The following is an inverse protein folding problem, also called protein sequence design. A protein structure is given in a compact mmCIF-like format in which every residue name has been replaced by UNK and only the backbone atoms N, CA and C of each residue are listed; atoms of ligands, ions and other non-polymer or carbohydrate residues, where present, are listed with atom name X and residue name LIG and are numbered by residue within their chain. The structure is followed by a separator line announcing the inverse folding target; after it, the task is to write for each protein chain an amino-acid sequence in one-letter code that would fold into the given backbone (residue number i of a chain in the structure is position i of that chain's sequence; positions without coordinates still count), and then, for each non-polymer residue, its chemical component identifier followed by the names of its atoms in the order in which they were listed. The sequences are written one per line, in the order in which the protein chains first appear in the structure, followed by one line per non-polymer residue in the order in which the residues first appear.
data_IF_374747582495
#
_entry.id   IF_374747582495
#
_cell.length_a   1.000
_cell.length_b   1.000
_cell.length_c   1.000
_cell.angle_alpha   90.00
_cell.angle_beta   90.00
_cell.angle_gamma   90.00
#
_symmetry.space_group_name_H-M   'P 1'
#
loop_
_entity.id
_entity.type
_entity.pdbx_description
1 polymer ?
#
# COMPACT_ATOMS: atom_id res chain seq x y z
N UNK A 1 -31.38 4.59 2.34
CA UNK A 1 -30.83 5.42 3.29
C UNK A 1 -29.72 5.40 2.97
N UNK A 2 -28.92 6.61 2.68
CA UNK A 2 -27.35 6.22 2.40
C UNK A 2 -26.25 5.77 3.77
N UNK A 3 -25.48 4.80 3.27
CA UNK A 3 -24.45 4.46 4.41
C UNK A 3 -23.32 5.42 4.76
N UNK A 4 -23.05 5.94 5.74
CA UNK A 4 -21.38 6.47 6.27
C UNK A 4 -20.36 5.97 5.72
N UNK A 5 -19.66 6.68 5.22
CA UNK A 5 -18.17 6.16 4.68
C UNK A 5 -17.61 5.21 5.77
N UNK A 6 -17.89 5.64 7.31
CA UNK A 6 -17.56 4.82 7.91
C UNK A 6 -17.90 3.59 8.47
N UNK A 7 -19.03 3.63 8.25
CA UNK A 7 -20.21 2.16 7.93
C UNK A 7 -19.34 1.20 7.08
N UNK A 8 -18.99 1.75 6.03
CA UNK A 8 -19.06 1.25 5.07
C UNK A 8 -17.30 0.67 5.13
N UNK A 9 -16.13 1.76 5.87
CA UNK A 9 -15.19 1.07 6.11
C UNK A 9 -15.17 0.03 7.34
N UNK A 10 -15.67 -0.05 7.72
CA UNK A 10 -15.82 -1.21 9.23
C UNK A 10 -16.38 -2.57 8.50
N UNK A 11 -17.19 -2.53 7.68
CA UNK A 11 -17.72 -3.50 6.83
C UNK A 11 -16.63 -4.15 5.84
N UNK A 12 -15.98 -3.42 4.96
CA UNK A 12 -14.72 -4.20 4.27
C UNK A 12 -13.52 -4.35 5.27
N UNK A 13 -13.09 -3.99 6.60
CA UNK A 13 -12.43 -4.15 7.46
C UNK A 13 -13.24 -5.41 7.91
N UNK A 14 -14.20 -6.09 7.95
CA UNK A 14 -14.63 -6.98 8.61
C UNK A 14 -14.39 -8.65 7.83
N UNK A 15 -14.21 -8.24 6.55
CA UNK A 15 -13.74 -9.50 5.28
C UNK A 15 -12.90 -10.64 6.21
N UNK A 16 -13.09 -11.83 5.97
CA UNK A 16 -12.20 -12.72 6.34
C UNK A 16 -11.18 -12.77 5.64
N UNK A 17 -9.90 -12.57 5.92
CA UNK A 17 -8.63 -12.59 5.32
C UNK A 17 -8.08 -14.02 5.24
N UNK A 18 -8.96 -15.05 6.00
CA UNK A 18 -7.97 -16.50 6.23
C UNK A 18 -8.84 -17.20 4.90
N UNK A 19 -9.82 -17.10 4.21
CA UNK A 19 -10.04 -17.95 3.10
C UNK A 19 -9.50 -18.33 2.60
N UNK A 20 -9.87 -19.71 2.12
CA UNK A 20 -9.18 -20.92 1.48
C UNK A 20 -8.82 -20.30 0.21
N UNK A 21 -7.03 -20.06 -0.37
CA UNK A 21 -6.72 -19.58 -1.35
C UNK A 21 -7.22 -21.03 -2.25
N UNK A 22 -6.70 -20.39 -3.83
CA UNK A 22 -7.34 -20.97 -5.13
C UNK A 22 -6.16 -22.11 -5.27
N UNK A 23 -6.13 -24.09 -5.71
CA UNK A 23 -5.14 -24.62 -5.64
C UNK A 23 -4.17 -24.32 -6.48
N UNK A 24 -2.81 -24.78 -6.48
CA UNK A 24 -1.58 -24.44 -7.27
C UNK A 24 -0.93 -23.30 -7.15
N UNK A 25 -1.44 -22.42 -5.92
CA UNK A 25 -0.21 -21.24 -5.81
C UNK A 25 1.13 -22.05 -5.47
N UNK A 26 1.86 -21.52 -5.29
CA UNK A 26 3.31 -21.97 -4.73
C UNK A 26 3.30 -21.40 -3.05
N UNK A 27 4.38 -22.48 -2.26
CA UNK A 27 4.36 -21.45 -1.24
C UNK A 27 4.65 -19.77 -0.87
N UNK A 28 5.71 -19.69 -2.08
CA UNK A 28 6.52 -17.97 -2.00
C UNK A 28 4.70 -17.20 -1.95
N UNK A 29 4.20 -17.60 -3.27
CA UNK A 29 2.70 -16.95 -3.61
C UNK A 29 2.05 -16.62 -2.68
N UNK A 30 1.87 -17.99 -1.82
CA UNK A 30 0.74 -18.36 -0.44
C UNK A 30 1.11 -16.88 0.36
N UNK A 31 2.83 -16.93 0.51
CA UNK A 31 2.86 -16.50 2.00
C UNK A 31 3.12 -14.66 1.73
N UNK A 32 3.27 -14.59 0.24
CA UNK A 32 3.44 -13.11 -0.34
C UNK A 32 1.59 -12.66 -0.29
N UNK A 33 0.87 -13.58 -0.90
CA UNK A 33 -0.75 -12.92 -0.81
C UNK A 33 -1.29 -12.86 0.92
N UNK A 34 -1.06 -13.32 1.90
CA UNK A 34 -1.52 -13.24 3.30
C UNK A 34 -0.71 -12.23 3.52
N UNK A 35 1.18 -12.24 3.44
CA UNK A 35 1.64 -10.98 4.29
C UNK A 35 0.70 -9.83 4.22
N UNK A 36 0.76 -9.85 2.34
CA UNK A 36 0.69 -8.29 1.87
C UNK A 36 -1.10 -7.96 2.35
N UNK A 37 -1.84 -9.01 2.33
CA UNK A 37 -3.15 -8.57 2.64
C UNK A 37 -3.50 -8.06 4.36
N UNK A 38 -2.89 -8.66 4.97
CA UNK A 38 -3.04 -8.28 7.16
C UNK A 38 -2.18 -7.17 6.59
N UNK A 39 -0.78 -6.75 5.64
CA UNK A 39 -0.63 -5.44 5.76
C UNK A 39 -1.22 -4.16 5.85
N UNK A 40 -1.98 -4.41 4.30
CA UNK A 40 -3.07 -3.76 3.94
C UNK A 40 -4.34 -3.48 4.66
N UNK A 41 -4.48 -4.24 5.68
CA UNK A 41 -5.77 -3.76 6.64
C UNK A 41 -5.23 -3.72 7.57
N UNK A 42 -3.98 -4.00 7.93
CA UNK A 42 -3.53 -3.11 9.51
C UNK A 42 -3.36 -1.65 9.42
N UNK A 43 -2.32 -1.61 7.75
CA UNK A 43 -2.38 0.09 7.08
C UNK A 43 -3.88 0.62 7.53
N UNK A 44 -4.63 0.30 6.59
CA UNK A 44 -6.22 0.56 6.23
C UNK A 44 -6.70 1.19 7.40
N UNK A 45 -6.64 0.04 8.83
CA UNK A 45 -7.07 0.69 10.39
C UNK A 45 -6.04 1.73 10.63
N UNK A 46 -4.59 1.75 10.79
CA UNK A 46 -3.78 3.10 11.21
C UNK A 46 -4.19 4.44 10.25
N UNK A 47 -4.29 4.44 9.17
CA UNK A 47 -4.75 5.33 8.12
C UNK A 47 -6.14 6.06 9.07
N UNK A 48 -7.28 5.14 8.80
CA UNK A 48 -8.14 5.27 9.17
C UNK A 48 -8.74 6.28 10.91
N UNK A 49 -7.49 5.68 11.51
CA UNK A 49 -7.35 6.07 13.32
C UNK A 49 -6.55 7.49 13.24
N UNK A 50 -5.34 7.29 12.09
CA UNK A 50 -4.89 8.95 11.89
C UNK A 50 -5.94 10.20 11.01
N UNK A 51 -6.86 9.56 10.45
CA UNK A 51 -7.75 10.66 9.61
C UNK A 51 -8.63 10.81 10.86
N UNK A 52 -9.36 10.21 11.82
CA UNK A 52 -10.16 10.45 12.93
C UNK A 52 -9.45 11.33 13.67
N UNK A 53 -8.86 11.45 13.84
CA UNK A 53 -7.95 12.80 14.65
C UNK A 53 -7.60 13.84 13.88
N UNK A 54 -8.12 14.25 12.75
CA UNK A 54 -7.68 15.20 12.28
C UNK A 54 -6.15 14.87 11.51
N UNK A 55 -5.39 13.80 11.64
CA UNK A 55 -4.14 13.75 10.97
C UNK A 55 -3.88 13.51 9.39
N UNK A 56 -4.94 13.79 8.88
CA UNK A 56 -5.11 13.19 7.53
C UNK A 56 -3.84 13.08 6.31
N UNK A 57 -3.53 14.56 6.51
CA UNK A 57 -2.08 14.11 6.23
C UNK A 57 -0.97 13.55 6.09
N UNK A 58 -0.42 12.86 7.39
CA UNK A 58 0.17 12.20 8.13
C UNK A 58 0.06 10.63 8.37
N UNK A 59 -1.18 10.39 7.71
CA UNK A 59 -1.47 9.46 6.92
C UNK A 59 -1.24 9.10 5.48
N UNK A 60 -0.67 10.30 5.14
CA UNK A 60 -0.16 9.94 2.93
C UNK A 60 1.02 8.69 3.31
N UNK A 61 1.84 8.44 3.83
CA UNK A 61 2.75 7.22 3.39
C UNK A 61 2.24 6.17 3.70
N UNK A 62 1.48 6.15 4.86
CA UNK A 62 0.50 4.52 5.19
C UNK A 62 -0.29 4.39 3.93
N UNK A 63 -1.36 5.67 3.56
CA UNK A 63 -2.31 5.36 2.42
C UNK A 63 -1.60 4.92 0.58
N UNK A 64 0.41 5.69 0.70
CA UNK A 64 1.00 4.99 -0.49
C UNK A 64 1.58 3.89 0.20
N UNK A 65 1.76 3.30 0.72
CA UNK A 65 1.72 1.43 1.27
C UNK A 65 0.58 0.92 0.57
N UNK A 66 -0.37 1.33 1.28
CA UNK A 66 -1.47 -0.01 1.09
C UNK A 66 -1.98 0.40 -0.73
N UNK A 67 -1.48 1.53 -1.60
CA UNK A 67 -1.48 1.46 -3.17
C UNK A 67 -0.46 0.47 -3.47
N UNK A 68 0.91 0.52 -2.85
CA UNK A 68 1.70 -0.25 -3.42
C UNK A 68 1.37 -1.86 -2.92
N UNK A 69 0.79 -2.23 -1.98
CA UNK A 69 0.31 -3.62 -1.63
C UNK A 69 -0.67 -4.24 -2.78
N UNK A 70 -1.90 -3.14 -3.17
CA UNK A 70 -2.90 -3.60 -3.41
C UNK A 70 -2.35 -4.16 -5.46
N UNK A 71 -1.37 -3.19 -5.95
CA UNK A 71 -0.64 -3.79 -7.11
C UNK A 71 0.23 -4.92 -7.36
N UNK A 72 0.68 -4.76 -5.84
CA UNK A 72 1.57 -6.04 -5.85
C UNK A 72 0.88 -7.48 -5.77
N UNK A 73 -1.01 -7.53 -5.11
CA UNK A 73 -1.68 -8.64 -4.98
C UNK A 73 -2.00 -8.49 -6.71
N UNK A 74 -2.41 -7.26 -7.29
CA UNK A 74 -2.65 -7.41 -8.62
C UNK A 74 -2.14 -8.23 -9.80
N UNK A 75 -0.92 -7.66 -9.23
CA UNK A 75 0.40 -8.65 -10.18
C UNK A 75 0.34 -9.92 -10.09
N UNK A 76 0.07 -10.60 -8.42
CA UNK A 76 0.46 -11.93 -7.91
C UNK A 76 -0.27 -12.80 -8.58
N UNK A 77 -2.11 -12.04 -8.99
CA UNK A 77 -3.07 -12.59 -9.19
C UNK A 77 -2.73 -12.85 -10.64
N UNK A 78 -2.46 -12.55 -11.39
CA UNK A 78 -1.95 -12.27 -13.01
C UNK A 78 -1.00 -13.40 -13.12
N UNK A 79 -0.16 -12.95 -12.59
CA UNK A 79 1.32 -14.07 -12.56
C UNK A 79 1.71 -14.47 -11.43
N UNK A 80 1.36 -15.60 -10.63
CA UNK A 80 1.34 -15.96 -9.13
C UNK A 80 3.05 -16.00 -9.18
N UNK A 81 3.78 -16.87 -9.87
CA UNK A 81 5.01 -17.73 -10.21
C UNK A 81 5.84 -16.21 -10.21
N UNK A 82 5.70 -15.58 -11.54
CA UNK A 82 6.66 -14.43 -11.66
C UNK A 82 6.39 -13.92 -10.94
N UNK A 83 5.76 -13.59 -10.03
CA UNK A 83 5.71 -11.95 -9.09
C UNK A 83 6.31 -12.65 -8.06
N UNK A 84 5.82 -13.78 -7.57
CA UNK A 84 6.64 -14.00 -6.26
C UNK A 84 8.27 -14.47 -6.65
N UNK A 85 8.41 -14.74 -7.79
CA UNK A 85 10.01 -15.18 -8.26
C UNK A 85 10.59 -13.31 -8.00
N UNK A 86 9.97 -12.74 -8.18
CA UNK A 86 10.42 -11.24 -8.87
C UNK A 86 10.66 -10.32 -7.26
N UNK A 87 9.63 -11.15 -6.44
CA UNK A 87 9.98 -10.38 -5.17
C UNK A 87 10.55 -10.68 -4.32
N UNK A 88 11.06 -12.18 -4.10
CA UNK A 88 12.11 -13.06 -3.19
C UNK A 88 13.40 -12.69 -4.14
N UNK A 89 13.80 -12.55 -5.42
CA UNK A 89 14.51 -12.10 -5.87
C UNK A 89 15.25 -10.77 -5.34
N UNK A 90 14.47 -9.69 -5.47
CA UNK A 90 14.24 -8.24 -4.94
C UNK A 90 14.92 -8.54 -3.34
N UNK A 91 13.93 -9.17 -2.73
CA UNK A 91 14.29 -9.20 -1.29
C UNK A 91 15.43 -9.81 -0.78
N UNK A 92 16.02 -10.68 -1.46
CA UNK A 92 17.75 -11.35 -1.80
C UNK A 92 18.38 -9.98 -2.18
N UNK A 93 18.28 -9.67 -3.18
CA UNK A 93 19.35 -8.89 -3.68
C UNK A 93 19.11 -7.29 -3.09
N UNK A 94 18.13 -7.24 -2.23
CA UNK A 94 18.37 -6.04 -0.92
C UNK A 94 18.85 -6.44 -0.08
N UNK A 95 18.80 -7.55 0.48
CA UNK A 95 19.53 -8.13 1.69
C UNK A 95 21.27 -8.25 1.45
N UNK A 96 21.01 -8.57 0.27
CA UNK A 96 23.02 -8.69 0.02
C UNK A 96 23.78 -7.79 -0.23
N UNK A 97 22.81 -6.73 -1.69
CA UNK A 97 23.68 -5.39 -1.26
C UNK A 97 23.27 -4.16 -0.80
N UNK A 98 22.47 -3.85 -0.13
CA UNK A 98 21.88 -2.80 0.52
C UNK A 98 22.23 -3.13 2.70
N UNK A 99 21.80 -4.00 2.78
CA UNK A 99 21.36 -4.45 4.47
C UNK A 99 22.68 -5.26 5.06
N UNK A 100 23.04 -5.94 3.97
CA UNK A 100 24.03 -7.44 4.68
C UNK A 100 25.47 -5.89 4.56
N UNK A 101 25.81 -5.30 3.82
CA UNK A 101 27.22 -4.36 3.63
C UNK A 101 26.45 -3.74 4.63
N UNK A 102 26.12 -2.91 5.41
CA UNK A 102 25.27 -1.91 6.30
C UNK A 102 25.01 -2.58 8.05
N UNK A 103 25.12 -3.96 7.57
CA UNK A 103 24.93 -4.19 9.47
C UNK A 103 26.06 -5.44 9.45
N UNK A 104 27.08 -5.57 8.24
CA UNK A 104 28.49 -6.22 8.45
C UNK A 104 29.73 -5.20 9.09
N UNK A 105 29.55 -4.18 8.42
CA UNK A 105 30.46 -2.92 8.70
C UNK A 105 30.00 -2.36 9.70
N UNK A 106 28.96 -2.47 10.82
CA UNK A 106 29.09 -2.49 11.99
C UNK A 106 28.11 -3.37 12.34
N UNK A 107 28.82 -3.29 14.17
CA UNK A 107 27.62 -4.75 15.07
C UNK A 107 26.76 -4.40 15.79
N UNK A 108 25.36 -4.31 14.38
CA UNK A 108 24.20 -3.63 15.01
C UNK A 108 23.46 -4.56 15.36
N UNK A 109 22.87 -3.72 16.64
CA UNK A 109 21.30 -4.29 16.96
C UNK A 109 20.18 -3.42 16.62
N UNK A 110 18.86 -3.70 17.28
CA UNK A 110 17.90 -3.34 17.02
C UNK A 110 18.18 -1.45 17.62
N UNK A 111 18.93 -1.52 18.78
CA UNK A 111 19.16 -0.11 19.84
C UNK A 111 19.86 0.60 18.25
N UNK A 112 21.06 0.52 17.98
CA UNK A 112 21.64 0.86 16.78
C UNK A 112 20.55 2.03 15.56
N UNK A 113 19.84 0.66 15.10
CA UNK A 113 18.93 0.97 14.32
C UNK A 113 18.33 2.66 14.97
N UNK A 114 17.80 2.76 16.17
CA UNK A 114 16.97 3.35 16.80
C UNK A 114 18.06 4.49 16.91
N UNK A 115 19.21 5.12 17.18
CA UNK A 115 20.26 5.55 17.37
C UNK A 115 20.46 6.34 15.81
N UNK A 116 20.89 5.71 14.76
CA UNK A 116 20.92 6.09 13.63
C UNK A 116 19.86 7.19 13.40
N UNK A 117 18.33 6.85 13.65
CA UNK A 117 17.51 7.08 13.47
C UNK A 117 17.32 8.49 14.51
N UNK A 118 17.70 8.67 15.11
CA UNK A 118 17.68 9.79 16.05
C UNK A 118 19.09 10.91 15.62
N UNK A 119 19.82 10.37 14.77
CA UNK A 119 21.07 11.10 14.19
C UNK A 119 20.54 11.74 12.54
N UNK A 120 19.71 10.58 12.38
CA UNK A 120 19.31 11.46 10.60
C UNK A 120 18.27 12.15 10.86
N UNK A 121 17.96 12.28 12.10
CA UNK A 121 16.71 13.34 12.66
C UNK A 121 17.53 14.77 12.84
N UNK A 122 18.63 14.66 13.15
CA UNK A 122 19.72 16.26 13.55
C UNK A 122 20.40 16.53 12.43
N UNK A 123 20.69 15.76 11.15
CA UNK A 123 21.56 16.21 10.46
C UNK A 123 21.14 16.43 8.75
N UNK A 124 19.71 16.75 8.91
CA UNK A 124 18.95 16.96 7.56
C UNK A 124 18.50 18.45 6.69
N UNK A 125 20.16 18.79 6.81
CA UNK A 125 20.22 19.63 6.08
C UNK A 125 21.08 19.92 4.84
N UNK A 126 21.57 19.25 3.55
CA UNK A 126 22.22 19.11 2.57
C UNK A 126 22.07 17.94 1.75
N UNK A 127 22.11 17.99 0.63
CA UNK A 127 21.01 17.53 -0.56
C UNK A 127 22.23 17.48 -1.34
N UNK A 128 21.70 16.46 -2.32
CA UNK A 128 21.87 15.65 -3.47
C UNK A 128 23.22 14.87 -3.35
N UNK A 129 23.50 13.71 -4.70
CA UNK A 129 22.72 14.01 -6.22
C UNK A 129 22.63 12.06 -6.28
N UNK A 130 21.94 11.66 -7.27
CA UNK A 130 21.51 10.31 -7.56
C UNK A 130 22.48 9.85 -8.93
N UNK A 131 22.86 8.83 -8.75
CA UNK A 131 23.31 7.94 -10.52
C UNK A 131 22.67 6.63 -10.12
N UNK A 132 22.29 5.92 -10.96
CA UNK A 132 22.07 4.60 -11.73
C UNK A 132 21.53 3.21 -10.45
N UNK A 133 20.26 3.56 -10.63
CA UNK A 133 19.30 1.79 -10.43
C UNK A 133 18.54 1.83 -11.28
N UNK A 134 18.03 0.70 -12.37
CA UNK A 134 16.97 0.46 -12.64
C UNK A 134 16.05 0.21 -11.68
N UNK A 135 14.85 1.00 -12.08
CA UNK A 135 13.78 0.67 -10.86
C UNK A 135 13.51 1.71 -9.67
N UNK A 136 13.35 2.83 -10.09
CA UNK A 136 13.02 4.02 -9.33
C UNK A 136 11.91 4.45 -9.43
N UNK A 137 11.03 3.97 -8.50
CA UNK A 137 9.99 4.55 -7.56
C UNK A 137 8.68 5.29 -7.71
N UNK A 138 8.85 5.57 -9.53
CA UNK A 138 7.58 6.04 -9.96
C UNK A 138 7.11 6.03 -11.31
N UNK A 139 8.05 5.65 -11.99
CA UNK A 139 7.99 5.42 -13.65
C UNK A 139 7.66 3.88 -13.61
N UNK A 140 8.22 3.02 -12.76
CA UNK A 140 8.39 1.13 -13.11
C UNK A 140 6.69 1.34 -12.30
N UNK A 141 6.24 2.35 -11.36
CA UNK A 141 4.92 2.22 -10.47
C UNK A 141 3.89 2.31 -11.64
N UNK A 142 3.94 3.58 -12.09
CA UNK A 142 3.39 3.95 -13.55
C UNK A 142 3.39 2.48 -14.48
N UNK A 143 4.00 2.59 -14.79
CA UNK A 143 3.85 0.55 -15.84
C UNK A 143 3.06 0.15 -15.24
N UNK A 144 3.47 -0.38 -14.05
CA UNK A 144 2.61 -1.29 -13.03
C UNK A 144 0.92 -1.13 -13.05
N UNK A 145 0.76 0.23 -12.84
CA UNK A 145 -0.46 1.05 -13.03
C UNK A 145 -1.46 0.71 -14.13
N UNK A 146 -0.35 0.76 -14.89
CA UNK A 146 -1.19 0.81 -16.46
C UNK A 146 -1.30 -0.55 -16.89
N UNK A 147 -0.65 -1.10 -16.55
CA UNK A 147 -0.58 -2.96 -16.65
C UNK A 147 -1.48 -3.71 -15.72
N UNK A 148 -2.28 -3.38 -14.77
CA UNK A 148 -2.28 -4.00 -13.74
C UNK A 148 -3.91 -2.83 -13.35
N UNK A 149 -4.48 -1.65 -13.29
CA UNK A 149 -5.74 -1.33 -12.48
C UNK A 149 -6.01 0.08 -14.00
N UNK A 150 -6.39 1.04 -13.96
CA UNK A 150 -7.06 2.26 -14.44
C UNK A 150 -6.13 3.39 -14.09
N UNK A 151 -4.63 3.01 -15.38
CA UNK A 151 -3.64 3.13 -14.54
C UNK A 151 -3.20 5.34 -15.11
N UNK A 152 -4.20 5.57 -15.12
CA UNK A 152 -3.94 7.04 -15.33
C UNK A 152 -4.21 8.05 -13.82
N UNK A 153 -5.38 7.31 -13.35
CA UNK A 153 -6.13 7.70 -12.39
C UNK A 153 -5.31 7.35 -11.25
N UNK A 154 -4.95 6.47 -10.93
CA UNK A 154 -4.26 5.64 -10.12
C UNK A 154 -2.96 6.44 -9.70
N UNK A 155 -2.40 6.52 -10.97
CA UNK A 155 -1.32 7.35 -10.99
C UNK A 155 -1.09 8.67 -10.83
N UNK A 156 -2.11 9.39 -10.63
CA UNK A 156 -2.56 10.56 -9.76
C UNK A 156 -2.60 10.13 -8.10
N UNK A 157 -3.39 9.32 -8.17
CA UNK A 157 -3.77 9.21 -6.72
C UNK A 157 -2.22 9.13 -6.06
N UNK A 158 -1.41 7.88 -6.68
CA UNK A 158 -0.34 7.66 -5.83
C UNK A 158 0.79 9.19 -6.61
N UNK A 159 0.97 9.82 -7.16
CA UNK A 159 1.76 11.21 -6.81
C UNK A 159 1.57 12.07 -5.67
N UNK A 160 -0.31 12.37 -5.63
CA UNK A 160 -0.85 12.95 -4.72
C UNK A 160 0.01 12.30 -3.40
N UNK A 161 -0.44 10.61 -2.81
CA UNK A 161 0.53 10.49 -1.95
C UNK A 161 1.86 10.13 -1.72
N UNK A 162 2.15 10.36 -2.56
CA UNK A 162 4.15 10.62 -2.70
C UNK A 162 4.14 12.31 -2.09
N UNK A 163 3.57 13.04 -3.07
CA UNK A 163 4.08 14.30 -2.65
C UNK A 163 3.68 14.76 -1.19
N UNK A 164 2.58 14.27 -0.50
CA UNK A 164 2.30 14.41 1.10
C UNK A 164 3.05 13.51 1.73
N UNK A 165 3.34 12.63 1.34
CA UNK A 165 5.04 12.26 2.42
C UNK A 165 6.35 12.37 2.21
N UNK A 166 6.90 13.28 1.18
CA UNK A 166 7.95 13.95 1.28
C UNK A 166 7.79 15.42 1.45
N UNK A 167 8.88 16.08 1.91
CA UNK A 167 9.00 17.78 2.22
C UNK A 167 8.38 18.41 0.49
N UNK A 168 7.56 18.71 0.41
CA UNK A 168 7.15 19.35 -0.93
C UNK A 168 6.43 20.80 -0.21
N UNK A 169 5.42 21.21 -1.62
CA UNK A 169 4.59 22.89 -1.13
C UNK A 169 3.63 22.40 -0.84
N UNK A 170 3.33 20.86 -1.94
CA UNK A 170 2.07 20.20 -1.32
C UNK A 170 1.63 19.74 -0.12
N UNK A 171 3.10 18.95 0.34
CA UNK A 171 2.57 18.38 2.06
C UNK A 171 2.82 19.68 3.07
N UNK A 172 3.56 20.57 2.77
CA UNK A 172 3.44 22.15 3.61
C UNK A 172 1.95 22.57 3.52
N UNK A 173 0.76 22.59 2.44
CA UNK A 173 0.04 23.07 2.41
C UNK A 173 -1.49 22.15 2.87
N UNK A 174 -0.80 20.83 2.45
CA UNK A 174 -1.98 19.90 3.13
C UNK A 174 -2.91 19.85 4.44
N UNK A 175 -2.61 20.95 5.47
CA UNK A 175 -2.82 21.04 6.60
C UNK A 175 -5.08 21.05 6.59
N UNK A 176 -5.67 21.74 5.17
CA UNK A 176 -6.28 22.12 5.75
C UNK A 176 -7.59 21.26 4.40
N UNK A 177 -7.53 20.47 3.83
CA UNK A 177 -8.32 19.80 3.63
C UNK A 177 -9.20 19.09 3.82
N UNK A 178 -10.99 18.77 4.69
CA UNK A 178 -11.28 17.49 5.00
C UNK A 178 -11.87 16.93 4.18
N UNK A 179 -10.94 15.44 4.53
CA UNK A 179 -11.12 14.08 3.77
C UNK A 179 -11.60 13.91 4.07
N UNK A 180 -12.93 12.88 4.40
CA UNK A 180 -13.34 11.83 4.93
C UNK A 180 -12.59 10.30 4.33
N UNK A 181 -12.83 8.99 5.38
CA UNK A 181 -12.51 8.37 5.52
C UNK A 181 -12.38 7.15 4.05
N UNK A 182 -13.04 8.44 2.82
CA UNK A 182 -12.81 7.74 1.83
C UNK A 182 -12.13 6.62 0.79
N UNK A 183 -10.72 7.92 1.01
CA UNK A 183 -9.67 7.46 0.59
C UNK A 183 -8.89 6.07 0.87
N UNK A 184 -9.31 5.87 2.37
CA UNK A 184 -8.60 4.34 2.67
C UNK A 184 -9.57 3.55 2.13
N UNK A 185 -10.74 3.71 2.71
CA UNK A 185 -12.35 2.33 1.97
C UNK A 185 -12.21 2.18 0.25
N UNK A 186 -11.81 3.58 -0.72
CA UNK A 186 -11.40 3.43 -1.66
C UNK A 186 -10.49 2.38 -2.26
N UNK A 187 -8.58 2.99 -1.48
CA UNK A 187 -7.76 2.03 -1.64
C UNK A 187 -7.65 0.52 -0.79
N UNK A 188 -8.59 0.22 0.26
CA UNK A 188 -8.85 -1.04 0.57
C UNK A 188 -9.52 -1.98 -0.76
N UNK A 189 -10.59 -1.38 -1.24
CA UNK A 189 -11.28 -1.85 -2.26
C UNK A 189 -10.61 -2.29 -3.31
N UNK A 190 -9.57 -1.43 -3.93
CA UNK A 190 -8.26 -1.95 -4.48
C UNK A 190 -7.73 -3.11 -4.24
N UNK A 191 -7.37 -3.20 -3.16
CA UNK A 191 -6.87 -4.05 -2.52
C UNK A 191 -7.47 -5.52 -2.40
N UNK A 192 -8.76 -5.48 -2.18
CA UNK A 192 -9.73 -6.79 -1.95
C UNK A 192 -9.59 -6.73 -3.60
N UNK A 193 -10.07 -6.21 -4.48
CA UNK A 193 -9.84 -6.76 -6.15
C UNK A 193 -8.34 -7.03 -6.55
N UNK A 194 -7.53 -6.86 -5.95
CA UNK A 194 -6.23 -7.51 -6.34
C UNK A 194 -6.15 -9.03 -5.83
N UNK A 195 -6.61 -9.42 -4.24
CA UNK A 195 -6.65 -10.34 -3.98
C UNK A 195 -7.97 -11.38 -3.94
N UNK A 196 -9.02 -11.34 -4.42
CA UNK A 196 -10.09 -11.52 -4.64
C UNK A 196 -9.87 -13.07 -5.58
N UNK A 197 -8.96 -12.64 -6.64
CA UNK A 197 -8.85 -14.10 -7.81
C UNK A 197 -8.15 -14.92 -6.95
N UNK A 198 -7.22 -14.69 -6.13
CA UNK A 198 -6.31 -15.60 -5.39
C UNK A 198 -6.95 -16.45 -4.36
N UNK A 199 -8.47 -16.27 -4.01
CA UNK A 199 -9.27 -17.00 -3.41
C UNK A 199 -9.84 -18.27 -3.80
N UNK A 200 -10.42 -19.17 -3.10
CA UNK A 200 -10.97 -20.20 -3.97
C UNK A 200 -12.11 -19.71 -4.09
N UNK A 201 -13.00 -19.80 -5.13
CA UNK A 201 -14.21 -19.98 -5.17
C UNK A 201 -14.66 -18.26 -5.61
N UNK A 202 -13.54 -17.18 -5.77
CA UNK A 202 -13.58 -15.80 -5.82
C UNK A 202 -15.11 -15.18 -4.33
N UNK A 203 -14.63 -15.56 -3.51
CA UNK A 203 -15.32 -15.98 -2.13
C UNK A 203 -15.81 -14.30 -2.02
N UNK A 204 -15.10 -13.29 -2.38
CA UNK A 204 -14.91 -11.75 -1.93
C UNK A 204 -16.42 -11.05 -3.33
N UNK A 205 -16.05 -11.96 -4.49
CA UNK A 205 -16.85 -10.91 -5.82
C UNK A 205 -17.70 -10.39 -5.48
N UNK A 206 -18.99 -10.70 -4.77
CA UNK A 206 -20.78 -10.37 -4.46
C UNK A 206 -20.53 -9.24 -3.43
N UNK A 207 -19.38 -9.91 -2.36
CA UNK A 207 -19.11 -8.45 -1.21
C UNK A 207 -18.70 -6.98 -1.59
N UNK A 208 -17.36 -7.20 -2.57
CA UNK A 208 -16.83 -6.31 -3.29
C UNK A 208 -17.35 -5.61 -4.14
N UNK A 209 -18.66 -5.97 -5.23
CA UNK A 209 -19.94 -5.42 -6.04
C UNK A 209 -20.27 -4.54 -5.10
N UNK A 210 -20.95 -5.05 -4.02
CA UNK A 210 -21.88 -4.64 -2.96
C UNK A 210 -20.88 -3.05 -2.55
N UNK A 211 -20.22 -3.56 -2.09
CA UNK A 211 -19.46 -2.02 -1.41
C UNK A 211 -19.05 -1.07 -2.17
N UNK A 212 -18.72 -1.71 -3.33
CA UNK A 212 -18.49 -0.42 -4.82
C UNK A 212 -19.95 0.17 -4.94
N UNK A 213 -20.80 -0.50 -5.46
CA UNK A 213 -22.08 0.23 -5.39
C UNK A 213 -22.77 1.24 -4.38
N UNK A 214 -22.52 0.71 -3.29
CA UNK A 214 -22.59 1.33 -1.50
C UNK A 214 -22.11 2.86 -1.96
N UNK A 215 -20.74 2.52 -1.73
CA UNK A 215 -19.60 3.65 -1.97
C UNK A 215 -19.97 4.77 -3.13
N UNK A 216 -19.96 4.17 -4.18
CA UNK A 216 -21.01 5.14 -4.93
C UNK A 216 -22.11 6.05 -4.75
N UNK A 217 -23.00 5.47 -4.29
CA UNK A 217 -24.04 5.96 -4.05
C UNK A 217 -23.64 7.04 -2.57
N UNK A 218 -22.88 6.89 -1.80
CA UNK A 218 -22.40 7.86 -0.82
C UNK A 218 -21.69 8.77 -1.35
N UNK A 219 -20.45 8.49 -2.33
CA UNK A 219 -19.95 9.98 -2.75
C UNK A 219 -21.25 10.62 -3.81
N UNK A 220 -21.74 10.05 -4.19
CA UNK A 220 -22.94 10.86 -5.14
C UNK A 220 -23.90 11.79 -4.49
N UNK A 221 -24.15 11.69 -3.17
CA UNK A 221 -25.24 12.39 -2.67
C UNK A 221 -24.31 13.30 -2.12
N UNK A 222 -23.00 13.46 -2.04
CA UNK A 222 -22.42 14.97 -1.19
C UNK A 222 -22.21 15.78 -2.29
#
# INVERSE_FOLDING_TARGET
MTRSIHALLRDALAFNPDLPLRDGLSQDATGLARGWIENVRASARAAALLHRKGLTAAAAPIRRSILEHALALAYLAHDPEGAARAYVRKSKETLEKKLLPGLVAGDWSARDVAAVALEALTAADAANELQGAVHTHKVAFAHALKAYGDGDNLAVVYAYESNLSHPSLTSAKARQRGDDESMVLALLMIAYEGFSPLLAQDAWRTQIDKLVEDFAATINTK
#
